data_IF_597572429195
#
_entry.id   IF_597572429195
#
_cell.length_a   1.000
_cell.length_b   1.000
_cell.length_c   1.000
_cell.angle_alpha   90.00
_cell.angle_beta   90.00
_cell.angle_gamma   90.00
#
_symmetry.space_group_name_H-M   'P 1'
#
loop_
_entity.id
_entity.type
_entity.pdbx_description
1 polymer ?
#
# COMPACT_ATOMS: atom_id res chain seq x y z
N UNK A 1 -4.19 -15.13 5.09
CA UNK A 1 -4.15 -13.66 4.97
C UNK A 1 -4.03 -12.76 6.27
N UNK A 2 -3.48 -12.48 6.44
CA UNK A 2 -3.24 -10.94 7.82
C UNK A 2 -4.36 -10.29 7.52
N UNK A 3 -4.99 -9.54 8.78
CA UNK A 3 -6.16 -8.48 8.96
C UNK A 3 -5.77 -7.11 7.77
N UNK A 4 -4.55 -6.96 8.22
CA UNK A 4 -3.57 -5.79 7.46
C UNK A 4 -3.57 -5.81 6.35
N UNK A 5 -3.02 -7.40 5.35
CA UNK A 5 -2.86 -7.23 3.73
C UNK A 5 -4.42 -7.35 3.41
N UNK A 6 -5.47 -7.35 3.99
CA UNK A 6 -6.37 -7.24 3.51
C UNK A 6 -6.90 -6.00 3.97
N UNK A 7 -6.91 -5.15 4.71
CA UNK A 7 -7.32 -3.82 4.42
C UNK A 7 -6.47 -2.98 3.59
N UNK A 8 -4.95 -3.32 2.80
CA UNK A 8 -4.07 -2.71 2.30
C UNK A 8 -4.57 -2.95 0.89
N UNK A 9 -5.13 -4.08 0.35
CA UNK A 9 -5.90 -4.58 -0.66
C UNK A 9 -6.73 -3.77 -0.64
N UNK A 10 -7.56 -3.47 0.30
CA UNK A 10 -9.23 -2.83 0.04
C UNK A 10 -8.71 -1.28 -0.06
N UNK A 11 -7.98 -0.45 0.26
CA UNK A 11 -7.36 0.73 0.12
C UNK A 11 -6.91 0.90 -1.22
N UNK A 12 -6.20 -0.26 -1.60
CA UNK A 12 -5.47 0.31 -2.89
C UNK A 12 -7.01 -0.10 -4.21
N UNK A 13 -7.82 -0.85 -4.09
CA UNK A 13 -8.88 -0.82 -4.53
C UNK A 13 -9.47 0.73 -4.59
N UNK A 14 -9.77 0.57 -3.49
CA UNK A 14 -10.48 1.68 -3.41
C UNK A 14 -10.18 3.11 -4.51
N UNK A 15 -8.64 3.62 -3.87
CA UNK A 15 -8.14 4.80 -4.18
C UNK A 15 -7.32 4.69 -5.46
N UNK A 16 -7.03 3.48 -6.37
CA UNK A 16 -6.92 3.44 -7.00
C UNK A 16 -7.83 2.67 -8.35
N UNK A 17 -8.59 2.50 -7.94
CA UNK A 17 -10.39 1.91 -8.84
C UNK A 17 -9.56 0.66 -9.62
N UNK A 18 -8.83 -0.18 -9.19
CA UNK A 18 -8.08 -1.59 -9.94
C UNK A 18 -9.03 -2.68 -9.22
N UNK A 19 -9.05 -3.81 -9.76
CA UNK A 19 -9.74 -5.06 -9.19
C UNK A 19 -8.90 -5.59 -8.34
N UNK A 20 -9.70 -6.31 -7.36
CA UNK A 20 -8.85 -6.91 -5.88
C UNK A 20 -8.25 -7.99 -6.47
N UNK A 21 -8.36 -8.62 -7.65
CA UNK A 21 -7.66 -9.56 -8.59
C UNK A 21 -6.57 -8.80 -9.47
N UNK A 22 -6.55 -8.14 -9.38
CA UNK A 22 -4.99 -7.12 -9.73
C UNK A 22 -4.21 -6.91 -8.57
N UNK A 23 -4.62 -6.81 -7.23
CA UNK A 23 -3.87 -6.51 -5.92
C UNK A 23 -3.01 -7.75 -5.43
N UNK A 24 -2.16 -8.58 -6.34
CA UNK A 24 -1.40 -9.46 -5.96
C UNK A 24 -0.17 -9.07 -4.78
N UNK A 25 0.61 -9.83 -4.09
CA UNK A 25 1.36 -9.25 -3.50
C UNK A 25 2.49 -9.15 -4.31
N UNK A 26 2.59 -9.33 -5.62
CA UNK A 26 4.12 -9.06 -5.85
C UNK A 26 3.71 -7.73 -6.74
N UNK A 27 2.34 -7.58 -7.06
CA UNK A 27 1.79 -6.18 -7.48
C UNK A 27 2.75 -4.82 -7.20
N UNK A 28 3.15 -4.74 -8.58
CA UNK A 28 3.96 -2.81 -8.09
C UNK A 28 2.70 -2.02 -8.40
N UNK A 29 3.14 -1.49 -6.94
CA UNK A 29 1.94 0.20 -7.64
C UNK A 29 1.98 1.29 -8.49
N UNK A 30 3.37 0.87 -9.40
CA UNK A 30 3.19 2.08 -10.21
C UNK A 30 2.96 0.86 -11.96
N UNK A 31 3.80 -0.29 -11.91
CA UNK A 31 3.86 -0.83 -12.93
C UNK A 31 3.07 -1.52 -13.35
N UNK A 32 2.10 -2.45 -12.17
CA UNK A 32 1.12 -3.43 -12.26
C UNK A 32 -0.18 -2.72 -12.05
N UNK A 33 -0.34 -1.79 -11.27
CA UNK A 33 -1.65 -1.23 -10.89
C UNK A 33 -1.60 0.25 -11.33
N UNK A 34 -0.48 0.51 -12.02
CA UNK A 34 -0.72 1.89 -12.74
C UNK A 34 -0.53 2.98 -11.63
N UNK A 35 -0.25 3.38 -10.40
CA UNK A 35 -0.74 4.47 -9.96
C UNK A 35 0.69 5.32 -10.32
N UNK A 36 0.17 6.61 -9.92
CA UNK A 36 1.15 7.65 -10.14
C UNK A 36 2.15 8.16 -9.01
N UNK A 37 2.90 9.38 -9.10
CA UNK A 37 3.78 9.46 -8.04
C UNK A 37 2.81 10.08 -7.18
N UNK A 38 1.13 10.74 -7.73
CA UNK A 38 0.42 11.92 -6.53
C UNK A 38 -0.43 10.52 -5.70
N UNK A 39 -0.64 9.30 -6.76
CA UNK A 39 -1.44 8.59 -6.19
C UNK A 39 -0.49 7.47 -5.24
N UNK A 40 0.01 7.31 -5.16
CA UNK A 40 1.11 6.89 -4.83
C UNK A 40 1.60 7.57 -3.04
N UNK A 41 1.59 8.83 -3.27
CA UNK A 41 1.36 9.64 -1.86
C UNK A 41 0.68 9.42 -1.10
N UNK A 42 -0.99 9.46 -2.25
CA UNK A 42 -1.86 9.38 -1.50
C UNK A 42 -1.87 8.00 -0.55
N UNK A 43 -2.03 6.85 -1.02
CA UNK A 43 -2.06 5.69 -0.93
C UNK A 43 -1.51 5.51 0.78
N UNK A 44 0.13 6.26 1.21
CA UNK A 44 0.72 5.81 1.64
C UNK A 44 0.09 7.01 2.69
N UNK A 45 -0.23 8.07 2.68
CA UNK A 45 -0.87 9.34 3.58
C UNK A 45 -2.03 7.95 4.62
N UNK A 46 -3.30 7.67 3.86
CA UNK A 46 -4.01 6.63 3.49
C UNK A 46 -3.91 5.23 4.82
N UNK A 47 -2.49 4.82 4.54
CA UNK A 47 -2.03 3.93 5.31
C UNK A 47 -1.49 4.68 6.26
N UNK A 48 -0.81 5.46 6.44
CA UNK A 48 -0.45 6.33 8.06
C UNK A 48 -1.29 6.37 9.06
N UNK A 49 -2.40 7.24 8.06
CA UNK A 49 -3.89 7.62 9.07
C UNK A 49 -4.52 5.88 9.40
N UNK A 50 -5.04 5.05 8.31
CA UNK A 50 -5.66 4.21 8.97
C UNK A 50 -4.88 2.99 9.77
N UNK A 51 -3.92 2.99 9.91
CA UNK A 51 -2.46 1.89 10.84
C UNK A 51 -2.44 2.56 11.58
N UNK A 52 -2.19 4.24 11.72
CA UNK A 52 -1.59 4.75 13.18
C UNK A 52 -0.10 4.60 13.09
N UNK A 53 0.31 4.56 11.74
CA UNK A 53 1.79 4.27 11.96
C UNK A 53 2.39 6.03 11.00
N UNK A 54 3.53 6.51 11.03
CA UNK A 54 3.99 7.11 9.50
C UNK A 54 5.26 6.66 9.12
N UNK A 55 4.82 6.51 7.54
CA UNK A 55 6.25 5.83 6.69
C UNK A 55 7.01 7.27 6.44
N UNK A 56 8.15 7.28 6.51
CA UNK A 56 9.37 8.58 6.32
C UNK A 56 9.52 8.14 4.53
N UNK A 57 9.80 9.08 4.23
CA UNK A 57 9.51 9.72 2.81
C UNK A 57 10.75 8.28 2.38
N UNK A 58 11.71 8.63 2.64
CA UNK A 58 13.38 7.45 2.46
C UNK A 58 12.66 6.04 1.94
N UNK A 59 11.54 5.53 3.27
CA UNK A 59 10.78 4.03 3.50
C UNK A 59 9.46 3.95 2.22
N UNK A 60 8.77 5.14 2.15
CA UNK A 60 7.77 5.32 1.35
C UNK A 60 8.76 5.76 -0.07
N UNK A 61 9.87 5.71 -0.82
CA UNK A 61 10.36 5.24 -1.65
C UNK A 61 10.81 3.81 -2.12
N UNK A 62 11.08 3.12 -1.25
CA UNK A 62 11.51 1.49 -0.97
C UNK A 62 10.32 0.41 -1.37
N UNK A 63 9.05 0.89 -0.71
CA UNK A 63 7.70 0.44 -1.14
C UNK A 63 7.46 0.80 -2.06
N UNK A 64 8.05 -0.59 -3.08
CA UNK A 64 7.60 -0.60 -4.63
C UNK A 64 6.25 -1.54 -4.73
N UNK A 65 5.77 -2.45 -3.42
CA UNK A 65 4.96 -3.93 -3.98
C UNK A 65 4.21 -3.72 -3.19
N UNK A 66 2.53 -3.95 -3.12
CA UNK A 66 1.87 -4.78 -2.58
C UNK A 66 2.66 -4.88 -1.21
N UNK A 67 3.17 -6.13 -0.85
CA UNK A 67 4.09 -6.77 -0.12
C UNK A 67 4.83 -6.03 0.63
N UNK A 68 5.53 -5.14 0.13
CA UNK A 68 6.20 -4.67 0.62
C UNK A 68 5.92 -3.36 1.88
N UNK A 69 5.11 -2.74 1.58
CA UNK A 69 3.84 -1.74 2.16
C UNK A 69 3.13 -2.83 3.22
N UNK A 70 2.58 -3.96 2.85
CA UNK A 70 1.83 -5.05 3.86
C UNK A 70 2.71 -5.00 5.04
N UNK A 71 4.07 -5.35 4.08
CA UNK A 71 5.20 -6.25 5.71
C UNK A 71 5.69 -5.28 6.54
N UNK A 72 5.81 -3.85 6.00
CA UNK A 72 6.09 -2.22 6.63
C UNK A 72 4.99 -2.43 7.92
N UNK A 73 4.03 -2.15 7.30
CA UNK A 73 2.68 -1.76 8.31
C UNK A 73 2.68 -2.94 9.02
N UNK A 74 2.84 -4.78 9.05
CA UNK A 74 3.11 -5.44 9.92
C UNK A 74 3.97 -5.40 11.04
N UNK A 75 4.80 -4.53 10.87
CA UNK A 75 6.20 -4.22 11.94
C UNK A 75 6.33 -3.24 12.55
N UNK A 76 5.21 -1.91 11.75
CA UNK A 76 4.98 -0.86 12.69
C UNK A 76 3.92 -0.70 13.15
N UNK A 77 2.73 -1.12 12.77
CA UNK A 77 1.55 -1.10 13.59
C UNK A 77 0.94 -1.92 14.62
N UNK A 78 1.00 -1.15 15.94
CA UNK A 78 1.01 -1.99 17.24
C UNK A 78 -0.74 -2.52 17.17
#
# INVERSE_FOLDING_TARGET
MSEIASRVKAIIVDKLGVEESEVTETASFTNDLGADSLDTVELIMEFEKEFGISIPDDQAEKIGTVQDAVAYIEEHAK
#
